data_IF_953373536406
#
_entry.id   IF_953373536406
#
_cell.length_a   1.000
_cell.length_b   1.000
_cell.length_c   1.000
_cell.angle_alpha   90.00
_cell.angle_beta   90.00
_cell.angle_gamma   90.00
#
_symmetry.space_group_name_H-M   'P 1'
#
loop_
_entity.id
_entity.type
_entity.pdbx_description
1 polymer ?
#
# COMPACT_ATOMS: atom_id res chain seq x y z
N UNK A 1 13.03 -5.12 11.99
CA UNK A 1 12.28 -5.49 10.83
C UNK A 1 11.31 -4.36 11.34
N UNK A 2 11.18 -3.19 9.61
CA UNK A 2 10.82 -2.62 9.73
C UNK A 2 9.03 -2.43 10.39
N UNK A 3 8.56 -1.86 11.40
CA UNK A 3 7.51 -1.53 11.68
C UNK A 3 6.33 -0.68 11.37
N UNK A 4 5.00 -1.18 10.38
CA UNK A 4 3.84 -0.38 9.98
C UNK A 4 2.94 -0.46 11.15
N UNK A 5 2.09 0.59 11.04
CA UNK A 5 0.82 0.53 11.66
C UNK A 5 -0.29 0.41 10.89
N UNK A 6 -1.26 -0.28 11.02
CA UNK A 6 -2.66 -0.77 10.53
C UNK A 6 -3.56 0.72 10.08
N UNK A 7 -3.60 -0.10 8.54
CA UNK A 7 -3.99 1.44 7.57
C UNK A 7 -3.29 2.65 7.61
N UNK A 8 -1.16 2.10 7.77
CA UNK A 8 -0.78 3.59 7.50
C UNK A 8 -0.11 2.93 6.17
N UNK A 9 1.19 3.92 5.94
CA UNK A 9 1.37 3.77 4.63
C UNK A 9 3.04 3.21 5.22
N UNK A 10 3.38 1.40 4.45
CA UNK A 10 4.54 1.35 4.09
C UNK A 10 4.81 2.08 2.61
N UNK A 11 6.11 2.71 2.27
CA UNK A 11 6.91 3.34 1.25
C UNK A 11 8.00 2.65 1.10
N UNK A 12 8.45 2.03 0.34
CA UNK A 12 9.90 1.44 -0.51
C UNK A 12 10.24 2.42 -1.84
N UNK A 13 11.55 2.45 -1.99
CA UNK A 13 12.02 3.33 -2.99
C UNK A 13 13.41 2.22 -4.01
N UNK A 14 13.09 1.64 -5.34
CA UNK A 14 14.14 1.37 -5.38
C UNK A 14 14.30 2.01 -7.10
N UNK A 15 15.51 1.53 -7.48
CA UNK A 15 16.27 1.95 -8.28
C UNK A 15 16.52 1.44 -9.64
N UNK A 16 15.64 1.98 -10.83
CA UNK A 16 15.84 1.62 -11.99
C UNK A 16 17.28 1.48 -12.10
N UNK A 17 17.67 0.13 -13.00
CA UNK A 17 19.07 -0.24 -13.53
C UNK A 17 19.34 0.58 -14.75
N UNK A 18 18.49 0.84 -15.93
CA UNK A 18 18.50 1.61 -17.03
C UNK A 18 18.08 3.64 -17.01
N UNK A 19 18.33 4.08 -18.10
CA UNK A 19 17.98 5.10 -18.43
C UNK A 19 16.36 5.06 -19.23
N UNK A 20 16.00 6.00 -19.10
CA UNK A 20 14.63 5.78 -20.03
C UNK A 20 14.34 7.13 -20.61
N UNK A 21 14.08 7.58 -22.05
CA UNK A 21 13.07 8.86 -22.44
C UNK A 21 12.19 9.16 -21.77
N UNK A 22 11.76 7.79 -21.59
CA UNK A 22 9.96 7.93 -21.22
C UNK A 22 9.75 7.12 -20.05
N UNK A 23 10.03 7.55 -18.51
CA UNK A 23 10.33 6.11 -17.66
C UNK A 23 8.84 6.13 -17.45
N UNK A 24 7.78 6.75 -17.21
CA UNK A 24 6.29 6.58 -17.31
C UNK A 24 5.75 5.60 -18.37
N UNK A 25 6.21 5.99 -19.28
CA UNK A 25 5.93 4.77 -20.57
C UNK A 25 6.33 3.72 -20.74
N UNK A 26 7.91 3.66 -20.53
CA UNK A 26 8.70 2.55 -21.22
C UNK A 26 8.96 1.35 -19.88
N UNK A 27 8.21 1.79 -19.11
CA UNK A 27 8.86 0.93 -17.49
C UNK A 27 7.24 0.19 -17.12
N UNK A 28 6.98 -1.00 -16.51
CA UNK A 28 6.14 -1.32 -15.87
C UNK A 28 6.41 -1.31 -14.47
N UNK A 29 5.53 -1.43 -13.71
CA UNK A 29 6.59 -1.91 -12.12
C UNK A 29 5.21 -2.02 -10.65
N UNK A 30 5.35 -2.89 -10.40
CA UNK A 30 4.36 -3.13 -9.73
C UNK A 30 4.84 -3.98 -8.67
N UNK A 31 4.24 -4.34 -7.56
CA UNK A 31 4.39 -5.37 -6.37
C UNK A 31 3.59 -5.85 -6.54
N UNK A 32 3.81 -7.41 -5.81
CA UNK A 32 2.67 -8.47 -4.93
C UNK A 32 3.27 -8.64 -3.81
N UNK A 33 2.42 -8.01 -2.85
CA UNK A 33 2.18 -7.93 -1.36
C UNK A 33 1.19 -9.08 -0.71
N UNK A 34 2.09 -9.97 0.33
CA UNK A 34 1.38 -10.95 0.66
C UNK A 34 1.21 -10.69 2.03
N UNK A 35 -0.18 -11.18 2.70
CA UNK A 35 -0.36 -10.72 4.06
C UNK A 35 0.19 -12.09 5.05
N UNK A 36 -0.23 -12.14 5.89
CA UNK A 36 0.01 -13.09 7.49
C UNK A 36 -0.77 -14.24 7.26
N UNK A 37 -2.23 -14.07 6.56
CA UNK A 37 -3.39 -14.70 6.39
C UNK A 37 -2.99 -14.93 4.97
N UNK A 38 -2.19 -15.09 3.75
CA UNK A 38 -1.73 -15.34 2.57
C UNK A 38 -2.51 -14.67 1.61
N UNK A 39 -3.41 -13.69 2.12
CA UNK A 39 -3.75 -13.19 0.69
C UNK A 39 -2.91 -12.55 -0.20
N UNK A 40 -2.83 -12.10 -1.42
CA UNK A 40 -1.89 -11.53 -2.05
C UNK A 40 -2.50 -10.15 -2.76
N UNK A 41 -2.34 -9.15 -2.58
CA UNK A 41 -2.54 -7.65 -2.95
C UNK A 41 -1.36 -7.19 -4.17
N UNK A 42 -2.03 -6.83 -5.54
CA UNK A 42 -1.21 -6.26 -6.72
C UNK A 42 -1.19 -4.84 -6.39
N UNK A 43 -0.19 -4.56 -5.95
CA UNK A 43 0.11 -2.71 -5.71
C UNK A 43 0.58 -1.80 -7.45
N UNK A 44 0.15 -1.27 -7.92
CA UNK A 44 1.18 -0.54 -9.24
C UNK A 44 2.09 -0.04 -8.38
N UNK A 45 3.58 0.46 -8.95
CA UNK A 45 4.16 1.65 -8.43
C UNK A 45 4.33 2.78 -8.77
N UNK A 46 4.89 3.34 -8.64
CA UNK A 46 5.02 5.36 -9.31
C UNK A 46 6.24 5.50 -9.84
N UNK A 47 7.23 6.03 -10.87
CA UNK A 47 8.07 7.12 -10.85
C UNK A 47 7.68 8.22 -10.22
N UNK A 48 9.34 8.39 -9.29
CA UNK A 48 9.25 9.54 -8.16
C UNK A 48 10.31 10.49 -8.95
N UNK A 49 10.89 10.02 -10.42
CA UNK A 49 11.74 11.48 -10.80
C UNK A 49 13.08 10.35 -10.73
N UNK A 50 13.83 10.84 -12.02
CA UNK A 50 15.23 10.19 -12.72
C UNK A 50 15.13 8.84 -12.49
N UNK A 51 15.51 7.86 -11.88
CA UNK A 51 15.74 6.25 -11.70
C UNK A 51 14.88 5.76 -10.31
N UNK A 52 14.65 6.61 -9.79
CA UNK A 52 13.33 6.53 -8.43
C UNK A 52 12.13 5.80 -8.95
N UNK A 53 11.66 4.89 -8.13
CA UNK A 53 10.38 4.26 -8.43
C UNK A 53 10.07 3.98 -6.74
N UNK A 54 8.75 4.12 -6.76
CA UNK A 54 8.35 4.14 -5.10
C UNK A 54 6.96 3.11 -4.88
N UNK A 55 6.98 2.24 -4.29
CA UNK A 55 5.39 1.81 -3.89
C UNK A 55 5.15 2.16 -2.10
N UNK A 56 3.59 2.44 -2.43
CA UNK A 56 3.00 2.93 -1.46
C UNK A 56 1.75 1.64 -1.22
N UNK A 57 1.81 1.38 0.12
CA UNK A 57 1.13 -0.08 0.40
C UNK A 57 0.46 0.41 1.80
N UNK A 58 -0.81 0.15 2.04
CA UNK A 58 -1.15 0.14 3.20
C UNK A 58 -1.94 -1.31 3.69
N UNK A 59 -1.46 -1.51 5.24
CA UNK A 59 -1.35 -3.11 5.06
C UNK A 59 -2.93 -3.08 6.00
N UNK A 60 -3.82 -4.24 5.79
CA UNK A 60 -4.86 -4.50 6.31
C UNK A 60 -5.27 -5.42 7.53
N UNK A 61 -4.22 -6.11 7.69
CA UNK A 61 -3.86 -7.42 8.62
C UNK A 61 -2.27 -7.00 9.50
N UNK A 62 -2.83 -7.31 10.64
CA UNK A 62 -1.55 -7.05 11.74
C UNK A 62 -0.70 -8.54 11.82
N UNK A 63 0.83 -8.75 11.23
CA UNK A 63 1.61 -9.28 11.30
C UNK A 63 2.23 -9.01 10.63
N UNK A 64 3.62 -10.74 9.92
CA UNK A 64 4.28 -10.59 9.09
C UNK A 64 3.51 -10.12 7.58
N UNK A 65 3.96 -9.50 6.84
CA UNK A 65 3.85 -8.87 5.48
C UNK A 65 5.22 -8.98 4.68
N UNK A 66 5.37 -9.54 3.21
CA UNK A 66 6.02 -9.93 2.86
C UNK A 66 5.61 -9.58 0.97
N UNK A 67 6.91 -8.75 0.23
CA UNK A 67 6.04 -8.53 -0.93
C UNK A 67 7.71 -9.28 -1.86
N UNK A 68 6.88 -8.94 -3.40
CA UNK A 68 8.06 -9.09 -4.48
C UNK A 68 7.44 -8.18 -5.68
N UNK A 69 8.43 -7.60 -6.16
CA UNK A 69 8.01 -6.72 -7.23
C UNK A 69 8.28 -7.32 -8.83
N UNK A 70 7.55 -6.48 -9.48
CA UNK A 70 7.76 -7.30 -11.48
C UNK A 70 7.84 -5.82 -11.95
N UNK A 71 8.28 -5.77 -12.82
CA UNK A 71 8.97 -4.91 -13.51
C UNK A 71 9.63 -5.17 -15.25
N UNK A 72 9.74 -4.11 -15.92
CA UNK A 72 10.09 -4.33 -17.41
C UNK A 72 11.58 -4.05 -16.99
N UNK A 73 12.41 -3.22 -16.07
CA UNK A 73 13.00 -3.10 -16.02
C UNK A 73 14.11 -4.27 -14.65
N UNK A 74 15.44 -4.53 -15.09
CA UNK A 74 15.84 -5.06 -14.18
C UNK A 74 16.64 -5.16 -12.61
N UNK A 75 16.58 -4.16 -12.38
CA UNK A 75 17.21 -3.02 -11.11
C UNK A 75 15.90 -3.20 -10.34
N UNK A 76 14.66 -3.17 -10.95
CA UNK A 76 13.05 -2.85 -10.39
C UNK A 76 12.43 -4.29 -10.31
N UNK A 77 13.09 -5.47 -11.09
CA UNK A 77 12.29 -6.73 -11.22
C UNK A 77 12.56 -7.08 -9.69
N UNK A 78 12.16 -8.85 -9.52
CA UNK A 78 12.39 -9.69 -8.34
C UNK A 78 12.95 -9.20 -7.10
N UNK A 79 12.90 -7.57 -6.91
CA UNK A 79 13.09 -7.23 -5.83
C UNK A 79 12.17 -8.03 -4.41
N UNK A 80 12.48 -7.94 -3.39
CA UNK A 80 11.75 -8.87 -2.28
C UNK A 80 12.16 -8.17 -0.91
N UNK A 81 11.17 -7.46 -0.05
CA UNK A 81 10.95 -7.50 1.24
C UNK A 81 9.93 -7.48 2.40
N UNK A 82 10.24 -7.23 2.98
CA UNK A 82 9.26 -7.77 4.21
C UNK A 82 9.24 -6.65 5.17
N UNK A 83 8.02 -6.63 6.08
CA UNK A 83 7.70 -5.27 7.30
C UNK A 83 6.74 -6.22 8.07
N UNK A 84 6.67 -5.83 9.41
CA UNK A 84 5.29 -6.00 10.90
C UNK A 84 4.78 -5.01 10.92
N UNK A 85 3.47 -5.39 10.22
CA UNK A 85 1.93 -4.73 10.63
C UNK A 85 1.78 -4.92 12.15
N UNK A 86 1.80 -3.62 12.74
CA UNK A 86 0.91 -3.84 13.82
C UNK A 86 -0.14 -3.01 14.43
N UNK A 87 -0.90 -3.19 15.21
CA UNK A 87 -1.41 -2.03 15.98
C UNK A 87 -1.41 -0.36 15.84
N UNK A 88 -2.26 0.27 14.82
CA UNK A 88 -1.81 1.87 15.17
C UNK A 88 -2.37 2.25 16.76
N UNK A 89 -1.55 2.81 17.08
CA UNK A 89 -1.38 3.68 18.91
C UNK A 89 -1.29 5.21 18.72
N UNK A 90 -2.13 5.66 17.54
CA UNK A 90 -2.17 6.62 17.40
C UNK A 90 -4.00 7.15 17.92
N UNK A 91 -4.05 8.76 17.92
CA UNK A 91 -6.08 8.94 17.58
C UNK A 91 -6.33 9.39 16.71
N UNK A 92 -5.60 9.30 15.46
CA UNK A 92 -6.86 9.35 14.28
C UNK A 92 -7.71 8.29 13.46
N UNK A 93 -8.81 8.68 13.80
CA UNK A 93 -10.27 7.92 13.44
C UNK A 93 -9.93 7.08 12.48
N UNK A 94 -9.12 7.39 11.13
CA UNK A 94 -8.99 6.87 10.14
C UNK A 94 -8.38 5.58 10.42
N UNK A 95 -7.30 5.42 11.06
CA UNK A 95 -6.32 4.66 11.31
C UNK A 95 -6.78 3.70 12.79
N UNK A 96 -7.70 4.26 13.50
CA UNK A 96 -8.42 3.73 14.57
C UNK A 96 -9.44 2.48 14.06
N UNK A 97 -10.17 3.01 13.25
CA UNK A 97 -11.38 2.51 12.63
C UNK A 97 -11.62 1.89 11.53
N UNK A 98 -10.10 2.21 10.89
CA UNK A 98 -10.01 1.41 9.06
C UNK A 98 -10.63 2.21 7.86
N UNK A 99 -10.48 1.80 6.67
CA UNK A 99 -10.93 2.92 5.74
C UNK A 99 -12.72 2.44 5.67
N UNK A 100 -13.19 4.24 5.42
CA UNK A 100 -14.57 4.01 5.09
C UNK A 100 -14.90 2.96 3.67
N UNK A 101 -16.14 2.25 3.98
CA UNK A 101 -16.87 1.50 3.11
C UNK A 101 -18.44 1.62 3.28
N UNK A 102 -19.23 1.37 2.12
CA UNK A 102 -20.48 1.20 2.10
C UNK A 102 -21.04 0.50 2.88
N UNK A 103 -21.75 0.47 4.18
CA UNK A 103 -22.71 -0.18 4.83
C UNK A 103 -23.18 -1.82 4.02
N UNK A 104 -23.57 -3.03 4.54
CA UNK A 104 -23.76 -4.31 4.38
C UNK A 104 -25.45 -4.00 2.87
N UNK A 105 -26.33 -2.84 4.10
CA UNK A 105 -27.45 -2.65 3.17
C UNK A 105 -27.70 -1.52 2.28
N UNK A 106 -26.49 -0.88 2.09
CA UNK A 106 -26.17 -0.10 1.01
C UNK A 106 -26.25 1.62 1.29
N UNK A 107 -26.77 2.08 2.52
CA UNK A 107 -27.59 3.19 2.69
C UNK A 107 -26.52 4.41 3.26
N UNK A 108 -25.75 3.95 3.85
CA UNK A 108 -24.82 4.68 4.89
C UNK A 108 -23.50 4.61 4.75
N UNK A 109 -22.31 5.32 5.56
CA UNK A 109 -20.79 4.67 5.07
C UNK A 109 -20.47 4.05 6.54
N UNK A 110 -19.83 3.14 6.91
CA UNK A 110 -19.19 2.60 8.08
C UNK A 110 -17.74 2.49 7.73
N UNK A 111 -17.05 2.87 9.04
CA UNK A 111 -15.57 2.28 8.72
C UNK A 111 -15.08 0.97 9.10
N UNK A 112 -14.13 0.18 8.82
CA UNK A 112 -13.81 -1.26 8.44
C UNK A 112 -14.00 -1.68 10.00
N UNK A 113 -14.12 -1.54 10.84
CA UNK A 113 -14.66 -2.06 11.96
C UNK A 113 -16.02 -1.75 12.38
N UNK A 114 -16.67 -1.46 11.23
CA UNK A 114 -18.53 -1.17 11.25
C UNK A 114 -19.11 0.14 12.01
N UNK A 115 -18.02 0.67 13.11
CA UNK A 115 -18.50 2.31 13.21
C UNK A 115 -19.15 3.25 12.44
N UNK A 116 -20.24 3.64 12.57
CA UNK A 116 -20.86 4.73 11.63
C UNK A 116 -19.68 5.85 10.84
N UNK A 117 -19.33 6.19 9.93
CA UNK A 117 -18.87 7.19 9.32
C UNK A 117 -19.65 8.45 9.11
N UNK A 118 -20.12 9.20 9.35
CA UNK A 118 -20.83 10.35 9.56
C UNK A 118 -19.71 11.50 8.34
N UNK A 119 -20.07 11.44 6.95
CA UNK A 119 -19.60 12.02 5.98
C UNK A 119 -20.08 13.38 5.79
N UNK A 120 -19.76 14.40 6.25
CA UNK A 120 -20.21 15.75 6.20
C UNK A 120 -18.93 16.86 5.03
N UNK A 121 -19.40 17.13 4.63
CA UNK A 121 -18.20 17.86 3.50
C UNK A 121 -18.95 19.36 3.07
N UNK A 122 -17.66 20.49 2.62
CA UNK A 122 -18.16 21.25 1.91
C UNK A 122 -17.58 21.04 0.64
N UNK A 123 -17.90 21.85 -0.68
CA UNK A 123 -17.14 22.00 -2.02
C UNK A 123 -16.26 23.13 -2.33
#
# INVERSE_FOLDING_TARGET
MLEIALWTIFETQIIASNDYISYIQDVSFQAEFTSPTGKSHMINGFWDGGKIWKIRFSPDEIGKWTYQTKSSDKGLDSQKGEFECVEYAGNNPLYVHGVPKVSDNGRYLIYSDGKPFFWLSDT
#
